data_IF_948488459430
#
_entry.id   IF_948488459430
#
_cell.length_a   1.000
_cell.length_b   1.000
_cell.length_c   1.000
_cell.angle_alpha   90.00
_cell.angle_beta   90.00
_cell.angle_gamma   90.00
#
_symmetry.space_group_name_H-M   'P 1'
#
loop_
_entity.id
_entity.type
_entity.pdbx_description
1 polymer ?
#
# COMPACT_ATOMS: atom_id res chain seq x y z
N UNK A 1 17.34 -16.97 21.76
CA UNK A 1 17.21 -15.89 20.09
C UNK A 1 15.47 -15.73 20.59
N UNK A 2 15.51 -14.43 21.31
CA UNK A 2 14.49 -13.94 21.21
C UNK A 2 14.56 -12.96 20.68
N UNK A 3 13.92 -12.44 19.54
CA UNK A 3 13.68 -11.38 18.43
C UNK A 3 12.62 -11.34 17.47
N UNK A 4 12.10 -12.32 16.99
CA UNK A 4 11.41 -12.46 15.64
C UNK A 4 9.99 -11.78 15.31
N UNK A 5 9.64 -11.32 16.56
CA UNK A 5 8.35 -10.46 16.75
C UNK A 5 8.59 -8.94 16.65
N UNK A 6 9.87 -8.63 17.70
CA UNK A 6 9.68 -7.38 17.75
C UNK A 6 10.60 -6.61 16.31
N UNK A 7 11.27 -7.57 15.84
CA UNK A 7 12.35 -7.19 14.55
C UNK A 7 11.60 -6.98 13.40
N UNK A 8 10.59 -7.74 13.22
CA UNK A 8 9.30 -7.67 12.30
C UNK A 8 8.44 -6.85 11.88
N UNK A 9 7.97 -6.62 13.30
CA UNK A 9 7.14 -5.12 13.42
C UNK A 9 7.96 -4.07 13.46
N UNK A 10 9.20 -3.59 13.84
CA UNK A 10 10.03 -2.77 13.41
C UNK A 10 10.45 -2.53 12.29
N UNK A 11 10.49 -3.45 11.10
CA UNK A 11 11.07 -3.24 9.67
C UNK A 11 9.12 -3.36 8.84
N UNK A 12 8.44 -3.52 9.60
CA UNK A 12 6.65 -2.89 9.03
C UNK A 12 6.77 -1.98 9.15
N UNK A 13 6.86 -1.02 10.57
CA UNK A 13 6.60 0.22 11.06
C UNK A 13 7.68 1.45 10.59
N UNK A 14 8.99 0.74 10.22
CA UNK A 14 10.11 1.55 9.65
C UNK A 14 9.79 2.00 7.68
N UNK A 15 9.44 0.89 7.04
CA UNK A 15 8.94 1.10 5.69
C UNK A 15 7.66 1.83 5.62
N UNK A 16 6.58 1.70 6.57
CA UNK A 16 5.72 2.56 6.76
C UNK A 16 5.55 4.21 6.83
N UNK A 17 5.55 4.29 5.81
CA UNK A 17 5.06 6.55 5.85
C UNK A 17 4.55 7.22 6.72
N UNK A 18 4.89 8.25 7.32
CA UNK A 18 4.61 8.44 7.94
C UNK A 18 2.86 8.69 8.40
N UNK A 19 2.02 8.75 7.13
CA UNK A 19 0.56 9.12 7.07
C UNK A 19 -0.05 7.71 6.65
N UNK A 20 0.71 6.78 6.58
CA UNK A 20 0.06 5.43 6.77
C UNK A 20 -0.14 4.80 8.02
N UNK A 21 1.23 5.14 8.86
CA UNK A 21 1.66 4.97 10.14
C UNK A 21 0.42 5.99 10.89
N UNK A 22 -0.28 6.55 10.64
CA UNK A 22 -1.26 7.34 11.37
C UNK A 22 -2.32 7.04 11.05
N UNK A 23 -2.83 6.47 9.38
CA UNK A 23 -4.33 5.42 9.23
C UNK A 23 -4.23 4.42 9.74
N UNK A 24 -2.68 3.53 10.39
CA UNK A 24 -2.74 2.19 10.63
C UNK A 24 -2.92 2.23 12.20
N UNK A 25 -2.52 3.93 12.57
CA UNK A 25 -2.92 4.47 14.33
C UNK A 25 -4.34 4.25 14.47
N UNK A 26 -4.89 5.11 13.35
CA UNK A 26 -6.76 5.01 13.45
C UNK A 26 -7.84 3.96 13.33
N UNK A 27 -6.91 2.92 12.03
CA UNK A 27 -7.64 1.54 11.89
C UNK A 27 -7.63 0.29 13.18
N UNK A 28 -5.90 1.09 14.17
CA UNK A 28 -5.69 -0.11 15.11
C UNK A 28 -6.85 0.66 16.58
N UNK A 29 -7.53 1.75 16.25
CA UNK A 29 -8.13 2.48 17.70
C UNK A 29 -9.45 2.15 16.91
N UNK A 30 -9.73 2.29 15.85
CA UNK A 30 -11.24 1.77 15.18
C UNK A 30 -11.18 -0.05 16.18
N UNK A 31 -10.52 -0.89 15.18
CA UNK A 31 -10.76 -2.19 15.39
C UNK A 31 -10.50 -2.67 16.82
N UNK A 32 -9.86 -2.20 17.83
CA UNK A 32 -9.39 -2.58 19.01
C UNK A 32 -10.15 -2.30 19.71
N UNK A 33 -10.85 -1.00 19.89
CA UNK A 33 -12.14 -0.37 20.71
C UNK A 33 -13.17 -1.67 20.81
N UNK A 34 -13.29 -2.32 19.58
CA UNK A 34 -14.79 -3.23 19.65
C UNK A 34 -14.23 -3.95 20.11
N UNK A 35 -12.94 -4.78 20.09
CA UNK A 35 -12.65 -6.40 21.03
C UNK A 35 -12.55 -5.85 22.48
N UNK A 36 -12.73 -4.52 23.16
CA UNK A 36 -13.03 -4.54 24.73
C UNK A 36 -10.99 -4.77 24.94
N UNK A 37 -10.43 -4.64 24.40
CA UNK A 37 -8.83 -4.22 24.83
C UNK A 37 -8.90 -3.12 26.08
N UNK A 38 -8.24 -3.23 26.96
CA UNK A 38 -8.04 -2.14 27.99
C UNK A 38 -6.63 -0.83 26.78
N UNK A 39 -7.60 0.23 27.36
CA UNK A 39 -6.85 0.93 26.03
C UNK A 39 -5.65 1.48 26.51
N UNK A 40 -4.66 0.74 25.44
CA UNK A 40 -2.96 1.35 24.63
C UNK A 40 -3.23 2.94 25.42
N UNK A 41 -2.12 3.47 25.56
CA UNK A 41 -1.78 4.82 25.44
C UNK A 41 -1.93 5.54 24.62
N UNK A 42 -2.92 5.21 23.66
CA UNK A 42 -2.96 6.24 22.30
C UNK A 42 -1.84 7.36 21.60
N UNK A 43 -2.42 8.48 23.05
CA UNK A 43 -1.56 9.28 23.00
C UNK A 43 -0.25 9.75 22.78
N UNK A 44 0.45 8.05 23.34
CA UNK A 44 2.06 7.86 23.28
C UNK A 44 2.19 7.33 21.99
N UNK A 45 1.18 6.49 21.52
CA UNK A 45 1.47 5.64 20.19
C UNK A 45 1.38 6.66 19.15
N UNK A 46 0.83 7.71 19.38
CA UNK A 46 0.31 8.62 18.35
C UNK A 46 1.88 9.73 18.14
N UNK A 47 2.23 9.78 19.40
CA UNK A 47 3.62 10.57 19.30
C UNK A 47 4.67 10.06 19.17
N UNK A 48 5.18 8.73 19.59
CA UNK A 48 5.88 7.73 19.37
C UNK A 48 6.39 7.86 17.57
N UNK A 49 7.54 7.00 17.60
CA UNK A 49 8.68 6.62 16.83
C UNK A 49 8.34 5.48 16.43
N UNK A 50 8.83 4.72 15.34
CA UNK A 50 8.21 3.52 14.88
C UNK A 50 9.17 2.60 16.38
N UNK A 51 9.77 2.88 16.49
CA UNK A 51 10.52 1.72 17.69
C UNK A 51 9.57 2.39 18.93
N UNK A 52 9.03 2.96 19.16
CA UNK A 52 8.24 3.33 20.56
C UNK A 52 7.01 2.81 20.69
N UNK A 53 6.38 2.67 19.41
CA UNK A 53 5.34 2.32 18.43
C UNK A 53 5.20 1.01 18.88
N UNK A 54 6.65 0.54 18.61
CA UNK A 54 6.64 -0.81 18.64
C UNK A 54 6.75 -1.60 19.83
N UNK A 55 7.65 -0.74 20.68
CA UNK A 55 8.06 -1.36 22.22
C UNK A 55 6.48 -1.05 22.90
N UNK A 56 5.64 0.21 22.64
CA UNK A 56 4.05 -0.37 23.60
C UNK A 56 3.64 -1.13 23.30
N UNK A 57 3.68 -1.51 21.72
CA UNK A 57 2.31 -2.82 21.08
C UNK A 57 3.43 -3.81 22.20
N UNK A 58 4.40 -4.32 22.14
CA UNK A 58 5.06 -5.11 22.82
C UNK A 58 4.80 -5.35 23.96
N UNK A 59 4.58 -4.31 24.65
CA UNK A 59 4.62 -4.07 26.29
C UNK A 59 2.89 -4.34 26.75
N UNK A 60 1.98 -4.19 25.81
CA UNK A 60 1.12 -4.08 26.10
C UNK A 60 -0.46 -5.45 25.75
N UNK A 61 0.46 -5.44 24.23
CA UNK A 61 0.02 -7.13 23.76
C UNK A 61 0.54 -8.06 24.38
N UNK A 62 0.30 -8.99 24.96
CA UNK A 62 1.36 -10.00 25.45
C UNK A 62 1.32 -11.39 24.22
N UNK A 63 0.47 -11.40 23.03
CA UNK A 63 0.93 -12.18 21.94
C UNK A 63 1.21 -11.03 20.54
N UNK A 64 2.36 -11.40 20.58
CA UNK A 64 3.48 -10.46 19.63
C UNK A 64 2.87 -11.11 18.35
N UNK A 65 2.58 -12.70 18.23
CA UNK A 65 2.42 -13.45 17.06
C UNK A 65 1.53 -12.81 15.78
N UNK A 66 -0.01 -12.44 16.57
CA UNK A 66 -1.35 -12.05 16.48
C UNK A 66 -1.11 -10.78 15.59
N UNK A 67 -0.01 -9.60 16.23
CA UNK A 67 0.14 -8.01 16.14
C UNK A 67 0.85 -8.21 14.80
N UNK A 68 1.76 -8.91 14.89
CA UNK A 68 2.74 -8.36 13.76
C UNK A 68 2.21 -8.92 11.95
N UNK A 69 1.42 -10.08 12.51
CA UNK A 69 0.54 -10.68 10.87
C UNK A 69 -0.92 -9.74 10.92
N UNK A 70 -1.08 -9.24 11.72
CA UNK A 70 -2.58 -8.24 11.94
C UNK A 70 -2.03 -6.58 11.10
N UNK A 71 -1.07 -6.56 11.59
CA UNK A 71 -0.21 -5.11 10.75
C UNK A 71 0.58 -5.53 9.54
N UNK A 72 0.99 -6.52 9.35
CA UNK A 72 1.58 -6.46 7.81
C UNK A 72 0.26 -7.12 7.01
N UNK A 73 -1.21 -7.39 7.83
CA UNK A 73 -2.02 -7.67 7.15
C UNK A 73 -2.90 -6.35 6.77
N UNK A 74 -2.56 -5.22 7.46
CA UNK A 74 -3.41 -3.65 7.79
C UNK A 74 -2.57 -2.88 7.18
N UNK A 75 -1.45 -2.92 7.00
CA UNK A 75 0.03 -2.12 6.32
C UNK A 75 -0.30 -2.81 5.13
N UNK A 76 -0.73 -4.19 4.15
CA UNK A 76 -0.22 -4.80 3.02
C UNK A 76 -1.92 -4.24 2.88
N UNK A 77 -2.66 -3.08 2.65
CA UNK A 77 -3.82 -2.77 1.42
C UNK A 77 -3.25 -3.14 0.30
N UNK A 78 -3.59 -4.33 0.07
CA UNK A 78 -4.01 -5.14 -1.68
C UNK A 78 -4.14 -3.67 -2.48
N UNK A 79 -3.63 -3.26 -2.67
CA UNK A 79 -3.97 -1.79 -3.49
C UNK A 79 -5.03 -2.39 -4.91
N UNK A 80 -6.28 -1.62 -4.93
CA UNK A 80 -7.05 -2.38 -6.17
C UNK A 80 -6.31 -2.59 -7.62
N UNK A 81 -5.05 -2.00 -7.82
CA UNK A 81 -3.82 -1.68 -9.05
C UNK A 81 -3.34 -2.87 -9.07
N UNK A 82 -3.52 -3.79 -7.52
CA UNK A 82 -2.55 -4.71 -7.48
C UNK A 82 -3.06 -6.06 -7.53
N UNK A 83 -4.73 -5.63 -7.03
CA UNK A 83 -5.45 -6.91 -6.55
C UNK A 83 -5.78 -7.24 -8.10
N UNK A 84 -6.13 -5.93 -9.14
CA UNK A 84 -7.10 -6.56 -10.76
C UNK A 84 -5.97 -6.57 -11.76
N UNK A 85 -4.82 -6.64 -11.48
CA UNK A 85 -3.30 -6.64 -12.09
C UNK A 85 -4.01 -7.22 -13.84
N UNK A 86 -4.06 -8.28 -13.60
CA UNK A 86 -4.44 -8.98 -14.95
C UNK A 86 -5.61 -8.41 -16.00
N UNK A 87 -6.76 -7.93 -15.47
CA UNK A 87 -7.96 -7.13 -15.90
C UNK A 87 -7.39 -6.00 -16.33
N UNK A 88 -6.38 -5.36 -15.71
CA UNK A 88 -5.81 -3.99 -15.68
C UNK A 88 -4.99 -4.45 -17.52
N UNK A 89 -4.10 -4.84 -16.80
CA UNK A 89 -3.08 -5.42 -18.27
C UNK A 89 -3.84 -6.08 -19.81
N UNK A 90 -5.12 -6.84 -19.14
CA UNK A 90 -6.09 -7.08 -21.02
C UNK A 90 -6.62 -6.04 -21.04
N UNK A 91 -7.46 -5.55 -20.30
CA UNK A 91 -8.19 -4.30 -20.82
C UNK A 91 -8.27 -2.74 -20.87
N UNK A 92 -6.33 -2.31 -20.41
CA UNK A 92 -6.73 -1.32 -20.58
C UNK A 92 -5.28 -1.55 -21.96
N UNK A 93 -6.24 -0.57 -22.84
CA UNK A 93 -5.59 -0.79 -24.33
C UNK A 93 -4.78 0.78 -24.34
N UNK A 94 -5.05 1.70 -23.73
CA UNK A 94 -4.76 3.08 -23.82
C UNK A 94 -3.38 3.11 -22.53
N UNK A 95 -2.46 3.04 -22.33
CA UNK A 95 -1.68 2.86 -21.70
C UNK A 95 -0.77 3.95 -21.64
N UNK A 96 -0.54 4.29 -22.97
CA UNK A 96 -0.03 5.50 -23.10
C UNK A 96 -0.73 6.97 -22.55
N UNK A 97 -2.25 6.86 -22.23
CA UNK A 97 -2.41 7.86 -21.38
C UNK A 97 -2.28 7.89 -20.05
N UNK A 98 -2.16 6.58 -19.28
CA UNK A 98 -2.07 5.98 -18.02
C UNK A 98 -0.43 6.65 -17.48
N UNK A 99 0.42 6.26 -19.04
CA UNK A 99 1.90 6.80 -18.55
C UNK A 99 1.78 8.35 -18.59
N UNK A 100 1.43 9.04 -19.24
CA UNK A 100 1.08 10.63 -19.55
C UNK A 100 0.95 10.94 -18.32
N UNK A 101 0.12 10.52 -17.59
CA UNK A 101 -0.71 11.02 -16.54
C UNK A 101 0.31 10.72 -15.11
N UNK A 102 1.27 9.41 -14.98
CA UNK A 102 2.00 8.93 -14.29
C UNK A 102 3.18 10.12 -14.57
N UNK A 103 3.69 10.59 -15.21
CA UNK A 103 4.96 10.85 -16.01
C UNK A 103 5.20 12.40 -15.21
N UNK A 104 6.59 12.54 -14.69
CA UNK A 104 7.30 13.43 -13.66
C UNK A 104 6.71 13.33 -12.39
N UNK A 105 5.66 12.28 -12.10
CA UNK A 105 5.61 12.24 -10.33
C UNK A 105 5.76 10.92 -9.89
N UNK A 106 5.37 9.99 -10.62
CA UNK A 106 5.57 8.12 -10.09
C UNK A 106 6.82 7.68 -11.01
N UNK A 107 7.12 8.27 -12.53
CA UNK A 107 8.19 7.62 -13.07
C UNK A 107 8.76 8.72 -14.04
N UNK A 108 10.22 8.65 -13.97
CA UNK A 108 10.97 9.08 -14.74
C UNK A 108 10.66 9.06 -16.33
N UNK A 109 11.21 10.18 -16.74
CA UNK A 109 10.99 9.67 -18.40
C UNK A 109 11.49 8.58 -19.15
N UNK A 110 12.96 8.37 -18.52
CA UNK A 110 13.51 6.96 -18.65
C UNK A 110 12.33 6.06 -18.57
N UNK A 111 12.77 5.76 -17.95
CA UNK A 111 11.24 4.24 -17.53
C UNK A 111 10.16 4.44 -18.27
N UNK A 112 9.73 5.75 -18.30
CA UNK A 112 8.21 5.71 -18.75
C UNK A 112 8.40 5.26 -21.07
N UNK A 113 9.90 6.22 -21.04
CA UNK A 113 10.57 5.51 -22.53
C UNK A 113 10.52 3.93 -22.79
N UNK A 114 11.45 3.81 -21.69
CA UNK A 114 11.47 2.20 -21.62
C UNK A 114 10.09 1.23 -21.06
N UNK A 115 9.39 1.67 -21.24
CA UNK A 115 7.80 0.94 -21.16
C UNK A 115 7.06 1.51 -22.30
N UNK A 116 7.03 2.47 -23.31
CA UNK A 116 6.53 3.20 -24.13
C UNK A 116 7.50 2.26 -25.72
N UNK A 117 8.37 2.48 -25.47
CA UNK A 117 9.16 1.28 -26.20
C UNK A 117 8.78 0.11 -26.59
N UNK A 118 8.18 -0.44 -26.01
CA UNK A 118 7.50 -2.08 -25.89
C UNK A 118 6.34 -1.99 -26.77
N UNK A 119 6.18 -3.16 -27.52
CA UNK A 119 5.69 -3.66 -28.94
C UNK A 119 3.79 -3.51 -28.79
N UNK A 120 3.59 -3.80 -27.71
CA UNK A 120 2.07 -3.54 -27.03
C UNK A 120 1.89 -3.26 -25.99
N UNK A 121 0.65 -2.60 -26.27
CA UNK A 121 0.15 -1.92 -24.75
C UNK A 121 -0.14 -2.71 -24.01
N UNK A 122 -0.09 -4.46 -23.92
CA UNK A 122 -0.21 -4.96 -22.63
C UNK A 122 0.90 -5.61 -22.45
N UNK A 123 2.54 -5.53 -22.97
CA UNK A 123 3.93 -5.49 -22.46
C UNK A 123 4.28 -4.50 -21.85
N UNK A 124 3.61 -2.88 -22.35
CA UNK A 124 3.71 -1.75 -21.60
C UNK A 124 3.00 -1.89 -20.34
N UNK A 125 2.01 -2.32 -19.91
CA UNK A 125 1.49 -2.12 -18.50
C UNK A 125 1.94 -3.21 -17.32
N UNK A 126 2.69 -4.82 -18.47
CA UNK A 126 2.99 -5.54 -17.34
C UNK A 126 4.36 -4.99 -17.23
N UNK A 127 5.00 -4.42 -17.71
CA UNK A 127 6.41 -3.59 -17.37
C UNK A 127 5.99 -2.62 -16.12
N UNK A 128 5.02 -2.05 -16.36
CA UNK A 128 5.11 -0.91 -15.70
C UNK A 128 4.75 -1.60 -14.08
N UNK A 129 3.60 -2.78 -14.14
CA UNK A 129 3.51 -3.29 -13.00
C UNK A 129 4.74 -4.58 -12.78
N UNK A 130 5.75 -4.33 -13.47
CA UNK A 130 6.83 -5.38 -12.65
C UNK A 130 7.57 -3.99 -11.39
N UNK A 131 6.84 -3.03 -11.54
CA UNK A 131 7.97 -2.14 -10.81
C UNK A 131 6.50 -1.17 -9.79
N UNK A 132 5.41 -1.60 -9.97
CA UNK A 132 4.15 -1.27 -8.79
C UNK A 132 4.54 -2.06 -7.35
N UNK A 133 5.39 -3.60 -7.45
CA UNK A 133 5.69 -3.46 -5.55
C UNK A 133 7.35 -2.82 -5.27
N UNK A 134 7.94 -2.02 -5.91
CA UNK A 134 8.78 -1.23 -5.75
C UNK A 134 8.13 0.18 -5.60
N UNK A 135 6.40 0.52 -5.96
CA UNK A 135 5.97 1.73 -5.60
C UNK A 135 4.96 1.94 -4.04
N UNK A 136 5.36 2.94 -3.30
CA UNK A 136 4.58 3.18 -2.73
C UNK A 136 3.14 3.47 -2.55
N UNK A 137 2.44 3.86 -1.34
CA UNK A 137 0.86 3.71 -1.57
C UNK A 137 0.43 4.63 -3.11
N UNK A 138 0.68 5.83 -2.32
CA UNK A 138 0.95 7.16 -3.18
C UNK A 138 1.46 7.15 -4.70
N UNK A 139 2.03 5.79 -5.00
CA UNK A 139 2.37 5.93 -6.64
C UNK A 139 1.05 5.02 -7.14
N UNK A 140 0.60 4.00 -6.08
CA UNK A 140 -0.78 3.18 -6.35
C UNK A 140 -1.54 3.51 -6.78
N UNK A 141 -2.28 4.99 -5.63
CA UNK A 141 -3.29 5.65 -5.65
C UNK A 141 -3.23 6.40 -6.86
N UNK A 142 -1.83 6.94 -7.63
CA UNK A 142 -1.60 7.80 -8.49
C UNK A 142 -2.25 6.91 -9.84
N UNK A 143 -1.68 6.16 -10.02
CA UNK A 143 -2.32 4.57 -10.74
C UNK A 143 -3.65 4.71 -10.96
N UNK A 144 -4.40 4.19 -9.85
CA UNK A 144 -6.04 4.17 -9.60
C UNK A 144 -6.83 5.30 -10.06
N UNK A 145 -6.23 6.40 -9.53
CA UNK A 145 -6.91 7.38 -10.26
C UNK A 145 -6.79 7.93 -11.50
N UNK A 146 -5.62 7.60 -12.29
CA UNK A 146 -5.59 7.30 -13.70
C UNK A 146 -6.34 6.94 -14.57
N UNK A 147 -6.40 5.00 -14.01
CA UNK A 147 -7.31 4.37 -14.05
C UNK A 147 -8.53 4.93 -14.24
N UNK A 148 -9.05 5.71 -13.07
CA UNK A 148 -10.60 6.16 -13.34
C UNK A 148 -10.85 7.18 -13.69
N UNK A 149 -10.01 8.08 -14.52
CA UNK A 149 -10.30 8.97 -15.12
C UNK A 149 -10.11 8.56 -16.15
N UNK A 150 -9.08 7.84 -17.23
CA UNK A 150 -9.27 6.75 -18.49
C UNK A 150 -10.07 5.66 -18.72
N UNK A 151 -10.66 5.34 -17.94
CA UNK A 151 -11.10 3.84 -17.32
C UNK A 151 -12.50 3.88 -16.53
N UNK A 152 -12.74 4.77 -15.90
CA UNK A 152 -13.87 4.98 -15.19
C UNK A 152 -14.92 3.21 -15.37
N UNK A 153 -15.38 3.65 -16.47
CA UNK A 153 -16.52 2.00 -16.05
C UNK A 153 -15.78 0.75 -16.00
N UNK A 154 -14.47 1.12 -16.39
CA UNK A 154 -13.93 -0.11 -15.89
C UNK A 154 -13.50 -0.49 -14.46
N UNK A 155 -13.04 0.57 -14.78
CA UNK A 155 -13.08 0.84 -12.32
C UNK A 155 -14.07 0.65 -11.45
N UNK A 156 -15.27 1.47 -11.90
CA UNK A 156 -16.36 0.27 -11.12
C UNK A 156 -16.90 -0.71 -11.82
N UNK A 157 -16.78 -1.57 -12.94
CA UNK A 157 -17.24 -2.75 -13.04
C UNK A 157 -16.17 -3.29 -12.44
N UNK A 158 -14.80 -3.25 -12.18
CA UNK A 158 -13.94 -4.33 -11.24
C UNK A 158 -14.27 -3.67 -9.79
N UNK A 159 -14.46 -3.07 -9.42
CA UNK A 159 -15.03 -2.48 -8.12
C UNK A 159 -16.06 -2.82 -7.15
N UNK A 160 -17.05 -3.31 -8.56
CA UNK A 160 -18.22 -4.16 -8.29
C UNK A 160 -19.84 -3.13 -7.66
N UNK A 161 -19.30 -1.63 -8.03
CA UNK A 161 -20.23 -0.88 -8.46
C UNK A 161 -20.88 -0.62 -9.06
#
# INVERSE_FOLDING_TARGET
>A
MEGTGRDLLLETLDDLRKDDLKRLKHKLRVTWLEEGYQAIPWGQLEKGDPMDVTDLLISHCGEQRQLAERLSRAGKERHFVSQHREQLIQQVMAVDGILDSLCGSVLDLEQIQSIRAERSSMEKMRKLYELVPKWDNDCKDRLYQALKEKHRPLVEELEGI
#
